data_IF_870128605168
#
_entry.id   IF_870128605168
#
_cell.length_a   1.000
_cell.length_b   1.000
_cell.length_c   1.000
_cell.angle_alpha   90.00
_cell.angle_beta   90.00
_cell.angle_gamma   90.00
#
_symmetry.space_group_name_H-M   'P 1'
#
loop_
_entity.id
_entity.type
_entity.pdbx_description
1 polymer ?
#
# COMPACT_ATOMS: atom_id res chain seq x y z
N UNK A 1 -7.50 -8.29 -1.74
CA UNK A 1 -6.87 -9.16 -2.04
C UNK A 1 -6.14 -10.38 -1.41
N UNK A 2 -6.55 -11.75 -2.14
CA UNK A 2 -5.60 -12.28 -1.21
C UNK A 2 -4.04 -12.91 -1.42
N UNK A 3 -3.49 -12.63 -0.51
CA UNK A 3 -2.10 -12.29 -0.23
C UNK A 3 -1.52 -14.15 -0.75
N UNK A 4 -2.99 -14.96 0.04
CA UNK A 4 -1.85 -16.55 -0.03
C UNK A 4 -1.50 -16.75 -1.75
N UNK A 5 -2.52 -16.25 -2.36
CA UNK A 5 -2.30 -16.69 -4.04
C UNK A 5 -1.32 -15.59 -5.12
N UNK A 6 -0.63 -16.31 -5.83
CA UNK A 6 0.55 -15.92 -6.42
C UNK A 6 -0.19 -15.94 -7.76
N UNK A 7 0.56 -15.20 -8.48
CA UNK A 7 -0.14 -14.97 -10.18
C UNK A 7 -0.08 -16.80 -11.02
N UNK A 8 0.82 -17.41 -10.79
CA UNK A 8 0.69 -18.66 -11.37
C UNK A 8 -0.71 -19.37 -10.83
N UNK A 9 -1.25 -19.22 -9.42
CA UNK A 9 -2.07 -19.83 -8.48
C UNK A 9 -3.58 -19.65 -9.07
N UNK A 10 -3.34 -17.52 -9.39
CA UNK A 10 -4.78 -17.23 -9.94
C UNK A 10 -5.26 -17.71 -11.29
N UNK A 11 -3.70 -17.59 -12.27
CA UNK A 11 -3.87 -18.20 -13.58
C UNK A 11 -4.50 -19.54 -13.86
N UNK A 12 -4.04 -20.60 -12.86
CA UNK A 12 -4.65 -22.12 -13.05
C UNK A 12 -5.88 -21.97 -12.16
N UNK A 13 -6.20 -21.63 -11.49
CA UNK A 13 -7.93 -21.08 -11.11
C UNK A 13 -8.69 -20.56 -12.00
N UNK A 14 -8.03 -19.50 -12.80
CA UNK A 14 -8.61 -18.98 -13.90
C UNK A 14 -9.07 -19.82 -14.82
N UNK A 15 -8.10 -20.51 -15.17
CA UNK A 15 -8.06 -21.77 -16.02
C UNK A 15 -9.17 -22.64 -16.40
N UNK A 16 -8.98 -22.89 -14.70
CA UNK A 16 -10.17 -24.29 -13.91
C UNK A 16 -11.70 -23.03 -14.03
N UNK A 17 -11.76 -22.34 -14.39
CA UNK A 17 -13.13 -21.40 -14.14
C UNK A 17 -13.40 -21.68 -15.75
N UNK A 18 -12.56 -21.40 -16.61
CA UNK A 18 -13.06 -21.51 -18.05
C UNK A 18 -13.26 -22.57 -18.49
N UNK A 19 -12.01 -23.65 -18.34
CA UNK A 19 -12.37 -25.07 -18.85
C UNK A 19 -12.54 -26.28 -17.68
N UNK A 20 -13.27 -26.07 -16.56
CA UNK A 20 -13.84 -26.79 -15.61
C UNK A 20 -13.07 -28.03 -15.00
N UNK A 21 -11.49 -27.91 -15.90
CA UNK A 21 -10.90 -29.17 -15.44
C UNK A 21 -8.96 -28.31 -15.76
N UNK A 22 -8.09 -28.19 -14.56
CA UNK A 22 -6.67 -28.05 -15.23
C UNK A 22 -5.67 -29.67 -14.99
N UNK A 23 -4.46 -29.48 -15.21
CA UNK A 23 -3.76 -30.73 -14.54
C UNK A 23 -2.17 -29.89 -13.58
N UNK A 24 -2.75 -28.84 -13.68
CA UNK A 24 -1.75 -27.80 -12.94
C UNK A 24 -1.75 -28.06 -11.44
N UNK A 25 -0.18 -27.90 -10.56
CA UNK A 25 -0.39 -28.36 -9.40
C UNK A 25 -0.94 -27.29 -8.53
N UNK A 26 -1.96 -27.08 -8.63
CA UNK A 26 -2.64 -25.78 -7.27
C UNK A 26 -2.79 -26.59 -6.08
N UNK A 27 -2.63 -27.80 -5.82
CA UNK A 27 -2.93 -28.60 -4.62
C UNK A 27 -1.57 -28.16 -3.34
N UNK A 28 -0.78 -27.25 -4.35
CA UNK A 28 0.78 -27.26 -3.39
C UNK A 28 0.15 -26.04 -2.30
N UNK A 29 -0.44 -24.94 -2.75
CA UNK A 29 -0.98 -24.03 -2.57
C UNK A 29 -1.93 -24.36 -1.14
N UNK A 30 -1.11 -23.35 0.17
CA UNK A 30 -2.00 -24.53 1.16
C UNK A 30 -3.88 -23.38 1.57
N UNK A 31 -3.78 -22.74 1.23
CA UNK A 31 -5.36 -21.82 0.93
C UNK A 31 -6.05 -22.88 0.15
N UNK A 32 -5.84 -23.00 -1.52
CA UNK A 32 -6.11 -23.68 -2.18
C UNK A 32 -6.42 -24.99 -1.95
N UNK A 33 -6.11 -25.63 -1.08
CA UNK A 33 -5.70 -27.29 -0.68
C UNK A 33 -6.84 -26.94 0.31
N UNK A 34 -6.31 -26.03 1.34
CA UNK A 34 -7.13 -26.39 2.79
C UNK A 34 -8.42 -25.76 2.80
N UNK A 35 -8.55 -24.35 2.11
CA UNK A 35 -10.01 -23.68 2.20
C UNK A 35 -10.71 -24.16 0.72
N UNK A 36 -10.32 -24.10 -0.65
CA UNK A 36 -11.15 -23.95 -1.91
C UNK A 36 -12.12 -25.57 -1.43
N UNK A 37 -10.86 -26.48 -1.52
CA UNK A 37 -10.60 -28.02 -1.48
C UNK A 37 -11.46 -28.52 -0.54
N UNK A 38 -10.76 -28.67 0.82
CA UNK A 38 -11.43 -29.18 1.91
C UNK A 38 -12.32 -28.39 2.41
N UNK A 39 -12.60 -27.21 2.71
CA UNK A 39 -13.50 -26.65 3.62
C UNK A 39 -14.78 -26.40 2.85
N UNK A 40 -14.63 -25.66 1.95
CA UNK A 40 -15.88 -24.58 0.89
C UNK A 40 -16.46 -26.23 -0.26
N UNK A 41 -15.54 -27.12 -0.22
CA UNK A 41 -15.48 -28.63 -1.29
C UNK A 41 -15.80 -27.87 -2.76
N UNK A 42 -15.17 -26.48 -2.91
CA UNK A 42 -15.42 -25.76 -4.49
C UNK A 42 -14.51 -27.04 -5.82
N UNK A 43 -13.56 -27.73 -5.19
CA UNK A 43 -12.81 -28.02 -5.93
C UNK A 43 -12.58 -29.64 -5.51
N UNK A 44 -11.95 -30.64 -6.64
CA UNK A 44 -11.89 -32.35 -6.12
C UNK A 44 -10.57 -32.44 -7.15
N UNK A 45 -10.13 -33.43 -6.94
CA UNK A 45 -9.31 -34.63 -8.13
C UNK A 45 -10.25 -35.16 -8.93
N UNK A 46 -10.09 -35.40 -10.43
CA UNK A 46 -10.55 -36.14 -11.24
C UNK A 46 -10.83 -37.59 -10.52
N UNK A 47 -11.05 -38.27 -10.62
CA UNK A 47 -12.09 -39.91 -10.34
C UNK A 47 -11.19 -40.40 -11.11
N UNK A 48 -9.93 -41.48 -10.50
CA UNK A 48 -8.92 -42.20 -11.01
C UNK A 48 -7.90 -41.43 -11.35
N UNK A 49 -7.64 -40.50 -11.37
CA UNK A 49 -6.28 -39.04 -11.59
C UNK A 49 -6.26 -38.02 -10.85
N UNK A 50 -5.18 -38.34 -10.14
CA UNK A 50 -5.21 -37.04 -8.91
C UNK A 50 -3.83 -36.34 -9.21
N UNK A 51 -3.59 -36.23 -10.75
CA UNK A 51 -2.77 -35.05 -11.31
C UNK A 51 -3.34 -33.93 -12.10
N UNK A 52 -5.07 -34.11 -12.19
CA UNK A 52 -6.28 -33.61 -12.76
C UNK A 52 -6.95 -32.59 -11.59
N UNK A 53 -7.50 -31.69 -11.55
CA UNK A 53 -8.25 -30.76 -10.86
C UNK A 53 -9.13 -30.53 -11.04
N UNK A 54 -10.74 -30.47 -10.87
CA UNK A 54 -11.80 -30.58 -11.39
C UNK A 54 -12.75 -29.35 -10.61
N UNK A 55 -13.12 -28.36 -10.92
CA UNK A 55 -14.46 -27.52 -10.49
C UNK A 55 -15.72 -28.36 -10.13
N UNK A 56 -15.85 -28.33 -8.97
CA UNK A 56 -17.75 -28.54 -8.11
C UNK A 56 -18.20 -27.53 -8.36
N UNK A 57 -19.49 -27.85 -8.01
CA UNK A 57 -21.02 -26.97 -8.10
C UNK A 57 -20.54 -25.80 -7.43
N UNK A 58 -20.69 -24.64 -7.30
CA UNK A 58 -20.65 -23.35 -6.97
C UNK A 58 -19.30 -22.96 -7.21
N UNK A 59 -18.33 -23.58 -7.61
CA UNK A 59 -17.03 -22.87 -7.92
C UNK A 59 -16.45 -21.41 -8.60
N UNK A 60 -17.68 -21.84 -9.87
CA UNK A 60 -17.81 -20.45 -11.37
C UNK A 60 -18.20 -19.33 -10.18
N UNK A 61 -19.39 -19.65 -9.83
CA UNK A 61 -19.78 -18.37 -8.87
C UNK A 61 -18.93 -17.86 -7.83
N UNK A 62 -18.30 -18.95 -7.09
CA UNK A 62 -17.32 -18.39 -5.80
C UNK A 62 -16.31 -17.27 -6.56
N UNK A 63 -15.53 -18.09 -7.84
CA UNK A 63 -14.41 -17.65 -8.97
C UNK A 63 -14.95 -16.13 -9.05
N UNK A 64 -15.75 -16.06 -9.82
CA UNK A 64 -16.22 -14.74 -10.09
C UNK A 64 -16.47 -13.59 -9.15
N UNK A 65 -16.75 -14.17 -8.09
CA UNK A 65 -17.38 -13.07 -6.85
C UNK A 65 -16.26 -12.87 -6.31
N UNK A 66 -15.26 -13.52 -5.90
CA UNK A 66 -14.07 -13.80 -4.89
C UNK A 66 -12.43 -13.25 -5.71
N UNK A 67 -12.43 -14.14 -6.57
CA UNK A 67 -11.44 -14.12 -7.13
C UNK A 67 -11.02 -13.28 -8.67
N UNK A 68 -11.78 -13.50 -9.44
CA UNK A 68 -12.02 -13.01 -10.72
C UNK A 68 -11.46 -11.30 -10.85
N UNK A 69 -11.88 -10.28 -9.82
CA UNK A 69 -11.31 -9.13 -9.70
C UNK A 69 -9.74 -9.21 -9.55
N UNK A 70 -9.38 -9.82 -8.99
CA UNK A 70 -7.64 -9.88 -8.83
C UNK A 70 -7.03 -10.38 -9.56
N UNK A 71 -7.68 -11.77 -10.91
CA UNK A 71 -7.22 -12.17 -11.58
C UNK A 71 -6.90 -10.77 -12.98
N UNK A 72 -8.18 -10.55 -13.10
CA UNK A 72 -8.56 -9.05 -14.08
C UNK A 72 -7.31 -8.18 -13.62
N UNK A 73 -7.28 -8.31 -12.54
CA UNK A 73 -6.65 -6.50 -12.20
C UNK A 73 -5.15 -6.91 -11.96
N UNK A 74 -4.46 -8.49 -12.02
CA UNK A 74 -2.92 -8.99 -12.29
C UNK A 74 -3.28 -8.83 -13.53
N UNK A 75 -3.95 -9.63 -14.38
CA UNK A 75 -3.77 -9.32 -15.90
C UNK A 75 -3.43 -8.13 -16.53
N UNK A 76 -4.14 -7.35 -16.33
CA UNK A 76 -4.22 -5.59 -16.32
C UNK A 76 -2.88 -5.37 -16.38
N UNK A 77 -2.14 -5.34 -15.50
CA UNK A 77 -0.90 -4.97 -15.31
C UNK A 77 -0.16 -5.74 -16.02
N UNK A 78 0.09 -7.16 -16.43
CA UNK A 78 0.76 -8.09 -17.26
C UNK A 78 0.55 -7.36 -18.18
N UNK A 79 -0.19 -7.03 -18.86
CA UNK A 79 -1.09 -6.88 -20.97
C UNK A 79 -0.22 -5.29 -20.88
N UNK A 80 -0.51 -3.99 -20.17
CA UNK A 80 0.14 -2.83 -19.85
C UNK A 80 1.41 -2.32 -19.75
N UNK A 81 2.20 -3.50 -19.03
CA UNK A 81 3.43 -3.05 -18.48
C UNK A 81 4.43 -3.91 -19.36
N UNK A 82 3.57 -4.84 -20.06
CA UNK A 82 4.50 -5.81 -21.12
C UNK A 82 5.68 -6.81 -20.81
N UNK A 83 5.73 -6.70 -19.42
CA UNK A 83 6.48 -7.51 -18.88
C UNK A 83 5.49 -9.20 -19.08
N UNK A 84 6.92 -9.90 -18.88
CA UNK A 84 6.07 -11.64 -20.43
C UNK A 84 5.46 -12.02 -18.81
N UNK A 85 4.33 -12.52 -18.97
CA UNK A 85 3.26 -12.84 -17.99
C UNK A 85 3.56 -14.74 -17.41
N UNK A 86 4.75 -15.05 -17.91
CA UNK A 86 5.07 -16.48 -17.76
C UNK A 86 4.83 -16.89 -16.37
N UNK A 87 4.74 -18.15 -16.34
CA UNK A 87 4.61 -19.05 -15.04
C UNK A 87 5.66 -19.32 -14.48
N UNK A 88 6.59 -19.23 -15.40
CA UNK A 88 8.07 -19.25 -14.35
C UNK A 88 8.77 -18.49 -13.33
N UNK A 89 7.90 -17.40 -13.86
CA UNK A 89 8.33 -16.40 -12.72
C UNK A 89 7.14 -17.15 -11.47
N UNK A 90 8.76 -16.51 -10.39
CA UNK A 90 8.14 -16.96 -8.92
C UNK A 90 7.96 -16.11 -7.97
N UNK A 91 7.37 -14.91 -8.80
CA UNK A 91 6.65 -13.82 -7.52
C UNK A 91 5.62 -14.06 -6.53
N UNK A 92 6.01 -13.54 -5.21
CA UNK A 92 5.04 -13.58 -4.52
C UNK A 92 3.92 -12.75 -4.58
N UNK A 93 2.50 -12.63 -3.70
CA UNK A 93 1.95 -11.65 -4.00
C UNK A 93 2.80 -9.84 -3.60
N UNK A 94 3.81 -10.27 -2.74
CA UNK A 94 4.39 -8.85 -2.63
C UNK A 94 5.31 -8.46 -3.60
N UNK A 95 5.76 -9.18 -4.42
CA UNK A 95 6.64 -8.93 -5.37
C UNK A 95 5.60 -8.59 -6.13
N UNK A 96 4.45 -9.14 -6.53
CA UNK A 96 3.76 -8.36 -7.61
C UNK A 96 2.75 -7.27 -7.52
N UNK A 97 3.11 -6.74 -6.35
CA UNK A 97 2.34 -5.43 -6.29
C UNK A 97 3.29 -4.44 -5.89
N UNK A 98 4.49 -4.57 -5.61
CA UNK A 98 5.87 -3.72 -5.32
C UNK A 98 6.59 -3.33 -7.54
N UNK A 99 6.08 -4.44 -8.15
CA UNK A 99 6.21 -4.65 -9.26
C UNK A 99 5.13 -3.42 -9.57
N UNK A 100 4.25 -3.89 -10.05
CA UNK A 100 2.69 -2.90 -9.81
C UNK A 100 3.22 -1.62 -9.55
N UNK A 101 3.30 -1.50 -8.83
CA UNK A 101 3.78 -0.16 -8.07
C UNK A 101 4.95 0.66 -8.41
N UNK A 102 6.23 0.13 -9.08
CA UNK A 102 7.18 0.46 -9.72
C UNK A 102 6.85 0.80 -10.92
N UNK A 103 5.86 0.35 -11.65
CA UNK A 103 5.56 0.17 -12.84
C UNK A 103 4.47 1.99 -13.29
N UNK A 104 3.81 2.02 -12.27
CA UNK A 104 2.57 3.33 -11.87
C UNK A 104 4.00 4.68 -11.71
N UNK A 105 5.02 4.17 -11.00
CA UNK A 105 5.93 5.34 -10.63
C UNK A 105 6.75 5.51 -11.32
N UNK A 106 7.29 4.71 -12.61
CA UNK A 106 8.27 4.57 -13.33
C UNK A 106 9.18 6.00 -13.53
N UNK A 107 8.64 6.91 -13.68
CA UNK A 107 9.13 8.09 -14.18
C UNK A 107 10.02 8.28 -13.29
N UNK A 108 9.45 8.92 -11.97
CA UNK A 108 10.20 9.04 -10.40
C UNK A 108 10.91 8.31 -10.14
N UNK A 109 10.68 7.15 -10.29
CA UNK A 109 11.88 5.77 -9.79
C UNK A 109 13.04 5.97 -11.06
N UNK A 110 12.81 6.60 -12.04
CA UNK A 110 14.28 6.48 -13.21
C UNK A 110 14.71 7.91 -12.86
N UNK A 111 14.10 9.42 -12.55
CA UNK A 111 15.02 10.55 -12.25
C UNK A 111 15.59 10.64 -11.44
N UNK A 112 15.16 9.77 -10.03
CA UNK A 112 16.29 9.75 -8.72
C UNK A 112 16.89 8.09 -8.54
N UNK A 113 17.25 7.37 -9.47
CA UNK A 113 17.51 6.19 -8.94
C UNK A 113 18.86 5.58 -8.12
N UNK A 114 18.77 4.96 -7.67
CA UNK A 114 20.03 4.40 -6.48
C UNK A 114 20.58 3.89 -6.99
N UNK A 115 21.53 3.14 -6.28
CA UNK A 115 21.92 1.46 -6.27
C UNK A 115 21.33 0.87 -6.02
N UNK A 116 21.20 -0.71 -6.77
CA UNK A 116 20.55 -1.74 -6.31
C UNK A 116 19.66 -2.13 -4.90
N UNK A 117 21.08 -1.48 -4.02
CA UNK A 117 20.87 -1.53 -2.66
C UNK A 117 19.39 -0.93 -1.83
N UNK A 118 20.02 0.31 -2.20
CA UNK A 118 19.04 1.21 -1.65
C UNK A 118 18.17 1.11 -2.14
N UNK A 119 17.90 1.00 -3.33
CA UNK A 119 16.53 0.91 -4.47
C UNK A 119 15.58 -0.67 -3.62
N UNK A 120 16.33 -1.26 -3.21
CA UNK A 120 16.11 -2.49 -2.56
C UNK A 120 15.30 -2.30 -1.21
N UNK A 121 15.96 -1.55 -0.57
CA UNK A 121 15.47 -1.40 1.00
C UNK A 121 14.60 0.13 1.18
N UNK A 122 14.73 1.03 -0.04
CA UNK A 122 13.16 1.54 -0.23
C UNK A 122 12.11 1.04 -0.90
N UNK A 123 11.90 0.13 -1.69
CA UNK A 123 10.66 -0.04 -2.79
C UNK A 123 10.35 -1.11 -2.04
N UNK A 124 11.32 -2.51 -1.92
CA UNK A 124 10.85 -3.68 -0.60
C UNK A 124 11.71 -3.73 0.33
N UNK A 125 10.64 -2.83 1.35
CA UNK A 125 11.02 -2.49 2.94
C UNK A 125 10.56 -3.86 3.65
N UNK A 126 10.03 -5.00 3.29
CA UNK A 126 9.32 -5.96 4.42
C UNK A 126 10.15 -7.13 3.81
N UNK A 127 11.75 -7.20 2.78
CA UNK A 127 12.94 -7.74 2.36
C UNK A 127 13.88 -7.03 3.08
N UNK A 128 15.41 -7.68 2.93
CA UNK A 128 16.55 -7.21 3.35
C UNK A 128 17.40 -6.41 1.95
N UNK A 129 18.16 -5.67 2.11
CA UNK A 129 18.67 -4.98 1.00
C UNK A 129 18.87 -5.06 -0.15
N UNK A 130 19.62 -6.71 0.38
CA UNK A 130 20.18 -7.60 -0.79
C UNK A 130 19.37 -8.56 -1.83
N UNK A 131 17.78 -8.27 -1.29
CA UNK A 131 16.81 -9.07 -1.68
C UNK A 131 16.56 -9.07 -3.58
N UNK A 132 16.73 -7.94 -4.34
CA UNK A 132 16.75 -7.62 -6.01
C UNK A 132 18.38 -8.37 -6.45
N UNK A 133 19.31 -8.02 -5.64
CA UNK A 133 20.61 -9.08 -6.02
C UNK A 133 20.68 -10.14 -6.19
N UNK A 134 19.92 -10.78 -4.92
CA UNK A 134 19.70 -12.68 -4.85
C UNK A 134 18.91 -13.04 -5.54
N UNK A 135 17.93 -11.97 -6.48
CA UNK A 135 16.75 -12.56 -7.50
C UNK A 135 17.20 -11.61 -9.03
N UNK A 136 18.20 -11.80 -9.46
CA UNK A 136 17.92 -11.60 -10.66
C UNK A 136 17.09 -11.46 -11.81
N UNK A 137 15.83 -12.22 -12.16
CA UNK A 137 15.00 -12.54 -12.63
C UNK A 137 14.27 -11.45 -12.63
N UNK A 138 14.21 -11.25 -11.14
CA UNK A 138 12.91 -10.07 -10.14
C UNK A 138 13.97 -8.48 -10.07
N UNK A 139 15.27 -8.57 -10.63
CA UNK A 139 16.03 -7.38 -10.77
C UNK A 139 15.68 -6.93 -12.13
N UNK A 140 15.67 -8.04 -13.50
CA UNK A 140 15.94 -7.64 -14.91
C UNK A 140 14.58 -6.75 -14.92
N UNK A 141 13.41 -7.76 -14.21
CA UNK A 141 12.16 -7.30 -14.61
C UNK A 141 11.89 -5.42 -14.28
N UNK A 142 12.55 -5.48 -12.83
CA UNK A 142 12.31 -3.92 -12.53
C UNK A 142 13.11 -3.05 -13.18
N UNK A 143 14.39 -3.51 -13.70
CA UNK A 143 15.23 -2.85 -14.61
C UNK A 143 14.30 -2.35 -16.19
N UNK A 144 13.48 -2.99 -16.39
CA UNK A 144 12.58 -3.11 -17.67
C UNK A 144 11.58 -2.57 -17.53
N UNK A 145 10.64 -2.45 -16.31
CA UNK A 145 10.02 -1.93 -16.07
C UNK A 145 10.81 -0.18 -15.87
N UNK A 146 11.19 0.27 -15.48
CA UNK A 146 11.91 1.35 -15.21
C UNK A 146 12.73 1.95 -16.75
N UNK A 147 12.61 1.02 -17.65
CA UNK A 147 13.35 1.49 -18.97
C UNK A 147 14.65 1.76 -18.71
N UNK A 148 15.57 1.46 -18.07
CA UNK A 148 17.31 1.15 -17.84
C UNK A 148 17.91 0.34 -18.09
N UNK A 149 18.96 0.02 -18.32
CA UNK A 149 20.39 -0.91 -18.43
C UNK A 149 20.62 -1.83 -17.24
N UNK A 150 20.61 -0.52 -16.08
CA UNK A 150 21.21 -1.01 -14.79
C UNK A 150 21.60 0.07 -13.77
N UNK A 151 21.29 -0.13 -12.40
CA UNK A 151 21.26 0.81 -11.62
C UNK A 151 22.44 1.75 -10.93
N UNK A 152 22.61 2.57 -10.98
CA UNK A 152 24.03 3.06 -10.85
C UNK A 152 24.82 2.93 -9.51
N UNK A 153 25.99 2.44 -10.25
CA UNK A 153 27.12 2.41 -8.98
C UNK A 153 27.52 3.24 -7.88
N UNK A 154 26.85 4.60 -7.75
CA UNK A 154 27.15 5.27 -6.88
C UNK A 154 25.61 6.20 -6.75
N UNK A 155 24.95 6.29 -5.57
CA UNK A 155 23.43 7.06 -5.36
C UNK A 155 23.91 8.38 -4.73
N UNK A 156 23.32 9.23 -5.66
CA UNK A 156 23.49 10.71 -4.53
C UNK A 156 23.22 10.87 -3.54
N UNK A 157 23.88 11.53 -2.48
CA UNK A 157 23.26 11.77 -0.75
C UNK A 157 21.58 12.36 -0.64
N UNK A 158 21.33 12.73 -1.69
CA UNK A 158 19.84 13.55 -1.41
C UNK A 158 18.50 12.78 -2.58
N UNK A 159 18.73 11.46 -2.66
CA UNK A 159 17.31 11.50 -3.28
C UNK A 159 16.14 11.08 -3.18
N UNK A 160 15.46 12.38 -3.18
CA UNK A 160 14.32 13.02 -2.73
C UNK A 160 12.92 11.99 -3.29
N UNK A 161 12.01 10.92 -2.64
CA UNK A 161 11.57 10.61 -3.34
C UNK A 161 9.70 10.81 -2.88
N UNK A 162 8.84 11.23 -3.91
CA UNK A 162 7.24 11.40 -3.73
C UNK A 162 6.41 10.41 -4.69
N UNK A 163 6.42 8.88 -4.22
CA UNK A 163 5.54 7.52 -4.72
C UNK A 163 4.07 8.50 -4.88
N UNK A 164 3.46 8.29 -5.62
CA UNK A 164 1.99 8.45 -6.51
C UNK A 164 1.52 7.05 -6.79
N UNK A 165 0.42 6.49 -6.46
CA UNK A 165 -0.40 5.77 -7.00
C UNK A 165 -1.42 6.31 -7.61
N UNK A 166 -1.61 6.46 -9.11
CA UNK A 166 -2.46 6.83 -9.74
C UNK A 166 -3.50 6.48 -9.63
N UNK A 167 -5.03 7.58 -9.46
CA UNK A 167 -5.98 6.88 -9.32
C UNK A 167 -6.74 7.37 -11.00
N UNK A 168 -7.24 6.84 -11.71
CA UNK A 168 -7.66 7.31 -12.72
C UNK A 168 -9.04 8.57 -12.87
N UNK A 169 -9.50 7.98 -11.57
CA UNK A 169 -10.84 9.42 -11.37
C UNK A 169 -10.79 9.49 -9.61
N UNK A 170 -9.91 10.20 -9.28
CA UNK A 170 -9.34 10.20 -8.18
C UNK A 170 -10.49 11.34 -7.46
N UNK A 171 -11.16 10.75 -6.27
CA UNK A 171 -11.98 12.00 -5.46
C UNK A 171 -11.18 12.58 -4.12
N UNK A 172 -10.30 12.17 -3.66
CA UNK A 172 -9.51 12.11 -2.67
C UNK A 172 -7.89 11.49 -2.83
N UNK A 173 -7.35 12.10 -1.56
CA UNK A 173 -5.73 11.85 -1.83
C UNK A 173 -5.71 11.81 -0.32
N UNK A 174 -4.95 10.83 0.16
CA UNK A 174 -4.47 10.47 1.15
C UNK A 174 -3.03 10.01 1.32
N UNK A 175 -2.29 11.44 1.54
CA UNK A 175 -1.05 11.36 2.10
C UNK A 175 -0.73 10.38 3.10
N UNK A 176 0.39 9.08 3.14
CA UNK A 176 0.98 8.43 3.81
C UNK A 176 2.16 8.60 4.15
N UNK A 177 2.78 8.03 5.23
CA UNK A 177 4.49 7.69 5.77
C UNK A 177 5.21 6.81 5.07
N UNK A 178 3.69 5.67 5.35
CA UNK A 178 4.14 3.84 5.47
C UNK A 178 4.17 3.53 3.69
N UNK A 179 4.98 3.57 3.31
CA UNK A 179 5.31 2.70 1.35
C UNK A 179 3.87 1.71 1.52
N UNK A 180 3.91 0.92 2.15
CA UNK A 180 2.96 -0.27 2.34
C UNK A 180 1.64 -0.20 2.09
N UNK A 181 1.34 1.18 2.74
CA UNK A 181 -0.32 1.57 1.78
C UNK A 181 -0.40 1.80 0.61
N UNK A 182 0.31 2.41 -0.22
CA UNK A 182 1.11 2.27 -2.00
C UNK A 182 0.68 0.83 -2.35
N UNK A 183 1.47 -0.13 -1.78
CA UNK A 183 1.39 -1.71 -1.89
C UNK A 183 0.19 -2.12 -1.68
N UNK A 184 -0.77 -1.71 -0.86
CA UNK A 184 -2.31 -1.91 -0.62
C UNK A 184 -3.19 -1.40 -1.44
N UNK A 185 -2.73 -0.75 -2.46
CA UNK A 185 -3.36 0.15 -2.84
C UNK A 185 -5.45 -0.16 -3.55
N UNK A 186 -5.79 -1.38 -3.90
CA UNK A 186 -6.38 -1.69 -4.41
C UNK A 186 -8.06 -1.22 -3.47
N UNK A 187 -7.80 -1.25 -2.51
CA UNK A 187 -8.85 -0.81 -1.41
C UNK A 187 -9.00 0.49 -1.58
N UNK A 188 -8.23 1.84 -1.78
CA UNK A 188 -8.13 3.41 -1.96
C UNK A 188 -8.90 3.32 -3.24
N UNK A 189 -8.42 2.82 -4.43
CA UNK A 189 -8.71 2.72 -5.28
C UNK A 189 -10.03 2.38 -5.81
N UNK A 190 -10.73 1.28 -5.24
CA UNK A 190 -12.28 0.98 -5.13
C UNK A 190 -13.26 2.24 -4.66
N UNK A 191 -12.43 3.40 -3.80
CA UNK A 191 -13.01 4.22 -2.93
C UNK A 191 -12.68 5.60 -3.64
N UNK A 192 -12.10 5.49 -4.76
CA UNK A 192 -11.81 6.74 -5.60
C UNK A 192 -10.50 7.55 -4.82
N UNK A 193 -9.65 6.83 -4.15
CA UNK A 193 -8.36 8.06 -3.25
C UNK A 193 -7.35 7.76 -3.59
N UNK A 194 -6.45 8.36 -4.18
CA UNK A 194 -5.25 8.41 -4.87
C UNK A 194 -4.70 8.94 -3.47
N UNK A 195 -3.13 7.65 -3.63
CA UNK A 195 -2.37 7.62 -2.35
C UNK A 195 -1.11 8.25 -2.85
N UNK A 196 -0.52 9.05 -1.67
CA UNK A 196 0.77 9.86 -1.88
C UNK A 196 2.01 9.31 -0.77
N UNK A 197 2.85 8.52 -1.42
CA UNK A 197 4.11 8.69 -0.25
C UNK A 197 5.04 10.29 -0.06
N UNK A 198 4.57 10.74 1.38
CA UNK A 198 5.39 11.75 1.60
C UNK A 198 6.81 11.34 1.94
N UNK A 199 6.49 10.14 2.71
CA UNK A 199 7.88 9.67 3.56
C UNK A 199 8.21 10.76 4.73
N UNK A 200 8.22 10.27 5.70
CA UNK A 200 8.58 11.31 7.26
C UNK A 200 8.86 12.20 6.61
N UNK A 201 9.86 13.55 7.62
CA UNK A 201 9.74 14.34 7.03
C UNK A 201 10.30 15.24 5.60
N UNK A 202 9.94 14.99 4.97
CA UNK A 202 10.33 15.59 3.10
C UNK A 202 9.26 16.23 3.12
N UNK A 203 9.63 17.65 3.23
CA UNK A 203 8.57 18.26 3.42
C UNK A 203 8.59 19.23 1.94
N UNK A 204 9.80 19.25 0.95
CA UNK A 204 9.96 19.40 -0.21
C UNK A 204 9.14 18.40 -0.96
N UNK A 205 8.95 17.73 -1.18
CA UNK A 205 7.88 17.15 -1.75
C UNK A 205 6.83 17.51 -1.79
N UNK A 206 5.98 17.83 -0.67
CA UNK A 206 4.63 18.69 -0.07
C UNK A 206 4.48 20.07 -1.28
N UNK A 207 5.86 20.51 -1.09
CA UNK A 207 6.10 21.73 -1.70
C UNK A 207 5.62 22.00 -3.09
N UNK A 208 5.65 20.63 -3.22
CA UNK A 208 6.02 20.76 -5.54
C UNK A 208 4.56 20.07 -5.83
N UNK A 209 3.59 20.10 -5.10
CA UNK A 209 2.08 19.35 -5.33
C UNK A 209 1.66 20.67 -6.07
N UNK A 210 0.98 19.91 -7.41
CA UNK A 210 0.84 20.89 -8.29
C UNK A 210 -0.88 21.32 -7.82
N UNK A 211 -1.50 22.43 -8.51
CA UNK A 211 -2.53 23.36 -7.93
C UNK A 211 -4.04 21.83 -8.66
N UNK A 212 -3.90 21.72 -9.79
CA UNK A 212 -5.13 20.21 -9.92
C UNK A 212 -5.55 19.46 -8.74
N UNK A 213 -4.29 18.94 -8.14
CA UNK A 213 -4.45 18.16 -6.82
C UNK A 213 -4.88 18.74 -5.45
N UNK A 214 -4.69 19.86 -5.18
CA UNK A 214 -5.18 20.85 -4.23
C UNK A 214 -6.58 20.93 -4.17
N UNK A 215 -7.26 20.80 -5.76
CA UNK A 215 -8.50 20.75 -5.90
C UNK A 215 -9.34 19.72 -4.98
N UNK A 216 -8.62 18.55 -4.73
CA UNK A 216 -9.23 17.98 -4.09
C UNK A 216 -9.19 17.68 -2.77
N UNK A 217 -10.17 16.99 -1.78
CA UNK A 217 -9.61 16.45 -0.32
C UNK A 217 -8.78 16.10 -0.03
N UNK A 218 -7.44 16.75 0.88
CA UNK A 218 -6.81 15.93 1.04
C UNK A 218 -6.64 15.38 2.52
N UNK A 219 -6.07 13.98 2.95
CA UNK A 219 -6.15 13.47 4.51
C UNK A 219 -4.58 13.04 4.35
N UNK A 220 -4.07 12.96 5.93
CA UNK A 220 -3.22 12.45 6.04
C UNK A 220 -3.05 11.62 6.96
N UNK A 221 -2.63 10.47 6.78
CA UNK A 221 -2.26 9.57 7.70
C UNK A 221 -0.57 9.29 8.33
N UNK A 222 -0.27 8.85 9.37
CA UNK A 222 0.70 9.05 10.18
C UNK A 222 1.61 8.44 11.61
N UNK A 223 2.09 7.77 11.97
CA UNK A 223 2.33 7.61 13.59
C UNK A 223 2.05 8.93 14.42
N UNK A 224 0.91 8.37 15.65
CA UNK A 224 0.39 8.79 16.61
C UNK A 224 1.13 9.00 17.82
N UNK A 225 2.74 9.53 17.59
CA UNK A 225 3.53 9.65 18.38
C UNK A 225 4.03 11.43 18.02
N UNK A 226 5.16 11.62 18.69
CA UNK A 226 5.34 12.88 18.73
C UNK A 226 5.93 13.61 17.21
N UNK A 227 6.54 12.57 16.86
CA UNK A 227 7.05 12.79 15.15
C UNK A 227 6.05 12.73 14.38
N UNK A 228 5.30 11.85 14.13
CA UNK A 228 4.51 11.93 13.35
C UNK A 228 3.44 13.00 13.49
N UNK A 229 2.92 13.45 14.75
CA UNK A 229 1.93 14.90 14.88
C UNK A 229 2.77 16.03 14.53
N UNK A 230 3.98 15.99 14.94
CA UNK A 230 4.81 17.44 14.27
C UNK A 230 5.04 17.67 12.72
N UNK A 231 4.98 16.18 11.93
CA UNK A 231 5.11 16.32 10.13
C UNK A 231 3.59 16.45 10.08
N UNK A 232 2.43 16.49 10.44
CA UNK A 232 1.10 16.76 10.25
C UNK A 232 1.39 18.12 10.58
N UNK A 233 1.28 18.65 11.73
CA UNK A 233 1.72 20.20 12.26
C UNK A 233 2.78 20.87 10.76
N UNK A 234 3.76 20.53 10.30
CA UNK A 234 4.30 20.85 9.46
C UNK A 234 3.90 21.37 7.55
N UNK A 235 2.87 19.80 7.71
CA UNK A 235 2.14 20.06 6.07
C UNK A 235 0.94 20.62 6.02
N UNK A 236 0.00 20.76 7.42
CA UNK A 236 -0.54 21.52 7.81
C UNK A 236 -0.35 23.12 7.56
N UNK A 237 0.50 23.53 8.10
CA UNK A 237 1.49 25.17 7.65
C UNK A 237 1.42 25.16 6.19
N UNK A 238 2.06 24.55 5.59
CA UNK A 238 2.83 24.88 3.98
C UNK A 238 1.34 24.43 3.20
N UNK A 239 0.54 23.51 3.05
CA UNK A 239 -0.86 23.47 2.75
C UNK A 239 -1.71 24.48 2.85
N UNK A 240 -1.85 25.24 4.32
CA UNK A 240 -2.26 26.50 4.69
C UNK A 240 -1.67 27.66 3.34
N UNK A 241 -0.37 27.89 3.44
CA UNK A 241 0.04 28.79 2.39
C UNK A 241 -0.37 28.66 1.07
N UNK A 242 -0.70 27.89 0.68
CA UNK A 242 -1.22 27.02 -0.82
C UNK A 242 -2.80 27.31 -1.03
N UNK A 243 -3.35 28.16 0.39
CA UNK A 243 -4.92 28.20 0.79
C UNK A 243 -5.53 26.65 0.40
N UNK A 244 -4.89 25.51 1.32
CA UNK A 244 -5.62 24.04 1.15
C UNK A 244 -5.21 23.60 2.67
N UNK A 245 -6.62 23.20 2.77
CA UNK A 245 -6.41 22.43 4.26
C UNK A 245 -6.01 20.66 3.97
N UNK A 246 -5.75 20.06 4.98
CA UNK A 246 -5.42 18.56 4.59
C UNK A 246 -6.23 18.24 6.28
N UNK A 247 -6.70 17.01 6.19
CA UNK A 247 -7.27 16.47 7.76
C UNK A 247 -6.51 15.09 7.84
N UNK A 248 -6.54 15.28 9.37
CA UNK A 248 -5.13 14.01 10.06
C UNK A 248 -6.34 12.81 10.36
N UNK A 249 -6.36 11.55 9.98
CA UNK A 249 -6.90 10.44 10.00
C UNK A 249 -6.95 10.16 11.39
N UNK A 250 -7.91 9.86 12.02
CA UNK A 250 -8.16 9.63 13.74
C UNK A 250 -8.21 8.61 14.00
N UNK A 251 -7.54 7.98 14.76
CA UNK A 251 -7.48 5.99 14.97
C UNK A 251 -8.96 6.08 15.69
N UNK A 252 -9.72 5.14 15.42
CA UNK A 252 -11.05 4.47 16.00
C UNK A 252 -10.46 3.87 17.38
N UNK A 253 -10.98 4.81 18.62
CA UNK A 253 -11.07 4.47 19.77
C UNK A 253 -10.95 2.68 19.93
N UNK A 254 -11.86 1.96 19.26
CA UNK A 254 -12.42 1.08 19.55
C UNK A 254 -11.47 0.26 19.02
N UNK A 255 -10.50 0.32 17.78
CA UNK A 255 -9.63 -0.01 17.23
C UNK A 255 -8.19 -0.33 17.28
N UNK A 256 -7.62 0.93 17.67
CA UNK A 256 -6.47 1.70 18.24
C UNK A 256 -5.82 0.93 19.22
N UNK A 257 -4.65 0.22 18.47
CA UNK A 257 -3.56 0.02 19.61
C UNK A 257 -2.94 0.58 20.59
N UNK A 258 -2.42 0.61 21.35
CA UNK A 258 -1.69 1.93 22.09
C UNK A 258 -0.53 0.83 22.36
N UNK A 259 0.52 1.45 21.83
CA UNK A 259 1.79 0.84 22.26
C UNK A 259 2.50 1.63 23.39
N UNK A 260 3.24 1.36 24.22
CA UNK A 260 4.22 2.41 25.20
C UNK A 260 5.13 2.48 24.23
N UNK A 261 5.53 4.20 24.45
CA UNK A 261 6.78 4.98 24.02
C UNK A 261 7.80 3.71 23.80
N UNK A 262 8.50 3.13 24.12
CA UNK A 262 9.84 2.22 24.40
C UNK A 262 9.38 0.48 24.24
N UNK A 263 8.12 0.48 23.13
CA UNK A 263 8.08 -0.58 22.44
C UNK A 263 9.01 -0.80 21.09
N UNK A 264 9.57 -1.98 20.52
CA UNK A 264 10.02 -1.91 19.35
C UNK A 264 11.56 -1.22 18.95
N UNK A 265 11.22 -0.78 18.05
CA UNK A 265 12.83 0.00 17.51
C UNK A 265 12.34 1.63 17.55
N UNK A 266 11.07 1.74 18.31
CA UNK A 266 10.88 3.10 18.22
C UNK A 266 11.51 3.97 19.19
N UNK A 267 11.67 5.55 18.27
CA UNK A 267 12.72 6.31 19.24
C UNK A 267 12.25 7.76 19.04
N UNK A 268 10.70 7.96 18.98
CA UNK A 268 10.11 9.09 19.22
C UNK A 268 9.74 9.34 20.88
N UNK A 269 9.99 10.47 21.19
CA UNK A 269 9.47 11.03 22.75
C UNK A 269 8.57 11.96 22.65
N UNK A 270 7.49 12.05 23.64
CA UNK A 270 7.03 12.67 23.99
C UNK A 270 7.93 14.07 24.76
N UNK A 271 7.49 15.34 24.47
CA UNK A 271 8.52 16.23 25.37
C UNK A 271 7.90 16.95 26.62
N UNK A 272 8.28 17.43 27.37
CA UNK A 272 8.06 17.87 28.15
C UNK A 272 6.89 18.89 28.48
N UNK A 273 7.24 19.93 27.41
CA UNK A 273 6.19 21.21 26.95
C UNK A 273 4.82 20.80 27.45
N UNK A 274 3.96 21.77 27.08
CA UNK A 274 2.49 21.81 27.27
C UNK A 274 2.28 21.16 26.06
N UNK A 275 1.18 20.54 25.93
CA UNK A 275 1.05 19.39 24.40
C UNK A 275 2.53 19.14 23.62
N UNK A 276 3.40 18.62 24.43
CA UNK A 276 4.66 18.37 23.90
C UNK A 276 4.98 19.72 22.54
N UNK A 277 5.25 20.98 22.75
CA UNK A 277 5.10 21.57 21.95
C UNK A 277 4.89 21.85 20.56
N UNK A 278 3.41 20.79 20.35
CA UNK A 278 2.80 20.44 19.51
C UNK A 278 1.67 21.74 18.91
N UNK A 279 1.40 22.22 17.83
CA UNK A 279 0.52 23.60 17.34
C UNK A 279 -0.69 22.88 17.98
N UNK A 280 -1.65 22.89 19.14
CA UNK A 280 -3.06 22.68 19.09
C UNK A 280 -3.97 23.11 17.96
N UNK A 281 -3.64 24.01 17.59
CA UNK A 281 -4.71 25.55 16.69
C UNK A 281 -4.86 23.93 15.51
N UNK A 282 -4.12 23.26 14.90
CA UNK A 282 -4.72 22.13 13.61
C UNK A 282 -5.06 20.98 14.00
N UNK A 283 -5.72 21.13 15.32
CA UNK A 283 -6.14 19.49 15.58
C UNK A 283 -7.78 19.80 16.07
N UNK A 284 -8.33 18.65 16.23
CA UNK A 284 -9.85 18.88 16.36
C UNK A 284 -10.10 18.47 17.76
N UNK A 285 -10.95 18.87 18.75
CA UNK A 285 -11.12 18.75 19.80
C UNK A 285 -11.31 17.41 20.22
N UNK A 286 -11.68 16.25 19.53
CA UNK A 286 -11.31 15.23 19.74
C UNK A 286 -10.45 14.57 19.51
N UNK A 287 -8.97 15.18 18.83
CA UNK A 287 -7.51 14.70 18.43
C UNK A 287 -6.82 15.17 19.65
N UNK A 288 -7.35 16.21 20.35
CA UNK A 288 -6.53 17.11 21.36
C UNK A 288 -6.36 15.79 22.18
N UNK A 289 -8.01 16.15 22.49
CA UNK A 289 -8.49 14.87 24.12
C UNK A 289 -7.90 13.35 24.28
N UNK A 290 -7.12 12.61 22.59
CA UNK A 290 -6.46 11.89 22.08
C UNK A 290 -5.30 12.22 22.31
N UNK A 291 -4.73 13.10 21.82
CA UNK A 291 -3.31 13.68 21.69
C UNK A 291 -2.49 13.52 23.37
N UNK A 292 -3.35 14.11 24.09
CA UNK A 292 -3.35 14.15 25.83
C UNK A 292 -3.44 13.12 26.48
N UNK A 293 -4.28 12.12 26.12
CA UNK A 293 -4.24 11.05 26.96
C UNK A 293 -3.34 10.03 25.98
N UNK A 294 -2.54 10.12 25.37
CA UNK A 294 -1.11 9.44 24.50
C UNK A 294 0.22 9.93 25.42
N UNK A 295 0.00 11.32 25.87
CA UNK A 295 1.36 11.96 26.23
C UNK A 295 1.04 11.82 28.09
N UNK A 296 -0.09 11.65 28.24
CA UNK A 296 -0.22 11.02 29.98
C UNK A 296 -0.21 9.66 30.86
N UNK A 297 -0.15 9.45 29.42
CA UNK A 297 -0.25 7.57 29.43
C UNK A 297 1.20 7.27 28.73
N UNK A 298 2.15 8.16 27.64
CA UNK A 298 3.38 7.70 27.96
C UNK A 298 3.11 6.48 26.40
N UNK A 299 2.33 6.92 25.70
CA UNK A 299 1.88 6.01 24.55
C UNK A 299 2.10 6.09 23.02
N UNK A 300 1.36 5.62 22.09
CA UNK A 300 1.86 5.92 20.97
C UNK A 300 0.71 5.21 20.19
N UNK A 301 0.13 5.37 19.01
CA UNK A 301 -0.47 4.67 17.97
C UNK A 301 0.11 4.64 16.73
N UNK A 302 0.25 3.23 16.33
CA UNK A 302 1.13 2.88 15.10
C UNK A 302 0.49 3.07 13.69
N UNK A 303 0.93 3.59 12.77
CA UNK A 303 0.21 3.92 11.66
C UNK A 303 -0.49 2.61 11.14
N UNK A 304 0.18 1.63 10.56
CA UNK A 304 0.11 0.18 10.47
C UNK A 304 -1.31 -0.23 10.37
N UNK A 305 -1.99 0.39 12.33
CA UNK A 305 -2.65 -0.06 12.69
C UNK A 305 -4.36 0.93 12.59
N UNK A 306 -4.44 1.69 11.91
CA UNK A 306 -5.12 2.54 11.38
C UNK A 306 -6.06 2.24 9.87
N UNK A 307 -6.89 2.68 10.24
CA UNK A 307 -7.67 1.87 9.02
C UNK A 307 -8.17 3.10 8.59
N UNK A 308 -8.23 4.03 7.24
CA UNK A 308 -8.41 5.56 7.15
C UNK A 308 -9.54 5.29 6.09
N UNK A 309 -9.76 4.06 5.19
CA UNK A 309 -10.71 4.39 4.25
C UNK A 309 -12.62 5.04 4.95
N UNK A 310 -12.89 4.45 6.10
CA UNK A 310 -14.26 5.31 6.69
C UNK A 310 -14.19 6.33 6.86
N UNK A 311 -13.45 7.01 7.32
CA UNK A 311 -13.11 8.49 7.52
C UNK A 311 -13.22 9.15 6.39
N UNK A 312 -12.59 8.96 5.64
CA UNK A 312 -12.37 9.51 3.76
C UNK A 312 -13.50 9.66 3.26
N UNK A 313 -14.11 8.33 3.12
CA UNK A 313 -15.69 8.21 2.25
C UNK A 313 -16.85 9.03 3.17
N UNK A 314 -16.35 9.58 4.50
CA UNK A 314 -17.40 9.77 5.38
C UNK A 314 -17.56 11.38 5.18
N UNK A 315 -16.24 12.09 4.68
CA UNK A 315 -16.25 13.66 4.44
C UNK A 315 -17.60 13.96 3.23
N UNK A 316 -18.44 13.15 2.65
CA UNK A 316 -18.91 13.75 2.13
C UNK A 316 -20.38 14.39 2.75
N UNK A 317 -20.19 13.99 4.17
CA UNK A 317 -21.60 14.35 4.81
C UNK A 317 -21.20 15.97 5.57
N UNK A 318 -20.52 17.00 5.66
CA UNK A 318 -19.73 18.24 5.91
C UNK A 318 -20.10 19.14 4.77
N UNK A 319 -20.82 20.34 4.67
CA UNK A 319 -20.61 21.56 3.54
C UNK A 319 -20.04 22.33 4.34
N UNK A 320 -18.62 22.47 3.94
CA UNK A 320 -17.97 23.76 4.78
C UNK A 320 -18.72 25.29 3.96
N UNK A 321 -18.60 25.60 5.29
CA UNK A 321 -19.10 26.60 5.20
C UNK A 321 -18.28 27.29 5.65
N UNK A 322 -17.86 28.68 4.68
CA UNK A 322 -16.84 29.38 5.12
C UNK A 322 -17.96 30.79 6.33
N UNK A 323 -16.95 30.88 7.22
CA UNK A 323 -17.56 32.02 8.20
C UNK A 323 -17.12 33.14 7.65
#
# INVERSE_FOLDING_TARGET
MRNSLNWRNLKGLYKLYMEDSVTLKLMENAYIKNVLCHRKRLLDFKAGNKNIIVAKEGYKAYFKKELLPQYFYYKKFFDESELGASGLKQYDSYDIHTLMFIFNNREELRQNLTTARIFSSNVFKLKDSKYLENRPGLMSDVLFLLGVDDFPARSAKENQWRFVVDCPDPKYILLCENIDYLKAWWEFHANNIELWYAGGNNTPVIERISQRHLDLPLFYIGDWDYHGLDIYCRIQHILKEKGKNIQLITPDPNTAIYKPIKSGQHQSKWLQDEFSGLNRVVFSPSQIALIERLIAKNHWIEEQTIWPIPQIISHVSVPWKPT
#
